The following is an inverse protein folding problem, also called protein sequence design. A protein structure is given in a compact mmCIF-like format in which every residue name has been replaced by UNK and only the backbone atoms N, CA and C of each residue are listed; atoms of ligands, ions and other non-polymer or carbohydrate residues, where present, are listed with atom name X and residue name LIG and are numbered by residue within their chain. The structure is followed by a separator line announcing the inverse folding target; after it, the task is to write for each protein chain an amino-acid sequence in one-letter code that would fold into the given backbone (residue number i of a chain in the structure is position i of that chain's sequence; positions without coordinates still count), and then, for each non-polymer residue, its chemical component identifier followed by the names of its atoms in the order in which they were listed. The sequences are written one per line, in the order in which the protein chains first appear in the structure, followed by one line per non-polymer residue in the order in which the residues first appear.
data_IF_856865203725
#
_entry.id   IF_856865203725
#
_cell.length_a   1.000
_cell.length_b   1.000
_cell.length_c   1.000
_cell.angle_alpha   90.00
_cell.angle_beta   90.00
_cell.angle_gamma   90.00
#
_symmetry.space_group_name_H-M   'P 1'
#
loop_
_entity.id
_entity.type
_entity.pdbx_description
1 polymer ?
#
# COMPACT_ATOMS: atom_id res chain seq x y z
N UNK A 1 -7.57 7.21 -15.25
CA UNK A 1 -6.48 7.46 -14.08
C UNK A 1 -5.11 7.37 -14.88
N UNK A 2 -4.26 7.55 -14.24
CA UNK A 2 -2.63 8.14 -14.74
C UNK A 2 -2.50 7.20 -15.44
N UNK A 3 -2.22 5.22 -15.48
CA UNK A 3 -1.90 4.73 -16.45
C UNK A 3 -3.01 3.98 -17.32
N UNK A 4 -4.02 4.37 -17.69
CA UNK A 4 -5.21 3.57 -17.82
C UNK A 4 -4.88 2.44 -18.25
N UNK A 5 -5.05 1.45 -17.27
CA UNK A 5 -4.75 -0.05 -16.62
C UNK A 5 -6.29 -0.65 -16.32
N UNK A 6 -6.86 -1.27 -16.66
CA UNK A 6 -7.82 -2.02 -16.27
C UNK A 6 -7.14 -3.34 -15.90
N UNK A 7 -8.11 -3.39 -14.17
CA UNK A 7 -7.80 -4.23 -13.59
C UNK A 7 -8.39 -4.19 -12.36
N UNK A 8 -8.42 -5.84 -11.28
CA UNK A 8 -9.00 -6.21 -10.32
C UNK A 8 -8.11 -6.23 -9.33
N UNK A 9 -7.00 -6.37 -9.25
CA UNK A 9 -5.95 -6.91 -8.30
C UNK A 9 -4.83 -5.72 -8.45
N UNK A 10 -3.97 -5.43 -7.63
CA UNK A 10 -2.82 -4.11 -7.22
C UNK A 10 -2.38 -5.77 -6.64
N UNK A 11 -0.66 -6.05 -7.87
CA UNK A 11 0.29 -6.74 -6.67
C UNK A 11 1.38 -5.91 -5.95
N UNK A 12 1.46 -5.82 -4.65
CA UNK A 12 2.49 -5.19 -4.21
C UNK A 12 3.27 -5.98 -3.56
N UNK A 13 4.50 -5.40 -4.65
CA UNK A 13 5.55 -6.15 -4.41
C UNK A 13 7.03 -5.07 -3.12
N UNK A 14 7.93 -5.30 -2.22
CA UNK A 14 8.70 -5.21 -1.31
C UNK A 14 9.97 -5.17 -1.62
N UNK A 15 11.01 -4.80 -1.25
CA UNK A 15 12.40 -5.02 -1.82
C UNK A 15 12.81 -6.50 -0.98
N UNK A 16 12.24 -6.89 0.41
CA UNK A 16 13.19 -8.32 0.40
C UNK A 16 12.13 -9.25 -0.40
N UNK A 17 11.14 -9.00 -1.31
CA UNK A 17 10.49 -9.85 -2.55
C UNK A 17 8.90 -10.50 -1.95
N UNK A 18 8.81 -10.10 -0.42
CA UNK A 18 7.28 -10.51 0.13
C UNK A 18 6.44 -9.36 -1.17
N UNK A 19 5.50 -10.19 -1.48
CA UNK A 19 4.36 -9.58 -2.40
C UNK A 19 3.00 -9.92 -1.54
N UNK A 20 1.98 -9.16 -1.69
CA UNK A 20 0.52 -9.25 -1.46
C UNK A 20 -0.07 -8.48 -2.38
N UNK A 21 -1.35 -9.30 -2.50
CA UNK A 21 -2.60 -8.71 -2.78
C UNK A 21 -3.59 -7.86 -2.71
N UNK A 22 -3.58 -6.59 -3.23
CA UNK A 22 -4.59 -5.09 -3.12
C UNK A 22 -5.68 -5.34 -3.81
N UNK A 23 -7.16 -5.43 -3.40
CA UNK A 23 -7.83 -5.47 -4.20
C UNK A 23 -7.93 -4.19 -4.86
N UNK A 24 -8.52 -3.98 -6.29
CA UNK A 24 -8.57 -2.47 -6.41
C UNK A 24 -9.74 -1.73 -6.00
N UNK A 25 -10.30 -2.86 -5.51
CA UNK A 25 -12.09 -2.10 -4.40
C UNK A 25 -11.04 -1.37 -3.62
N UNK A 26 -10.46 -1.48 -2.87
CA UNK A 26 -10.12 -1.22 -1.63
C UNK A 26 -9.81 0.00 -1.74
N UNK A 27 -8.61 0.42 -3.20
CA UNK A 27 -8.16 2.37 -3.47
C UNK A 27 -9.23 2.90 -4.01
N UNK A 28 -10.32 2.18 -4.13
CA UNK A 28 -11.41 2.92 -4.93
C UNK A 28 -12.26 3.40 -3.44
N UNK A 29 -12.67 3.10 -2.14
CA UNK A 29 -13.35 2.37 -1.36
C UNK A 29 -12.68 3.31 -0.24
N UNK A 30 -11.48 3.67 0.24
CA UNK A 30 -10.82 3.87 1.49
C UNK A 30 -9.42 5.00 0.73
N UNK A 31 -9.33 6.09 1.35
CA UNK A 31 -8.15 6.83 0.81
C UNK A 31 -6.71 6.68 1.28
N UNK A 32 -6.54 5.15 0.17
CA UNK A 32 -5.13 4.75 0.56
C UNK A 32 -4.22 5.67 0.22
N UNK A 33 -3.02 5.46 0.60
CA UNK A 33 -1.62 6.30 0.42
C UNK A 33 -0.61 5.51 0.26
N UNK A 34 -0.04 6.06 -0.83
CA UNK A 34 1.79 5.45 -1.06
C UNK A 34 2.07 6.73 0.09
N UNK A 35 3.11 6.20 1.29
CA UNK A 35 3.95 7.40 2.13
C UNK A 35 5.45 7.29 1.70
N UNK A 36 5.53 8.42 1.29
CA UNK A 36 7.09 8.70 1.15
C UNK A 36 7.55 9.62 2.17
N UNK A 37 7.49 9.94 3.04
CA UNK A 37 7.82 10.40 4.04
C UNK A 37 6.78 10.05 5.21
N UNK A 38 7.65 10.15 6.68
CA UNK A 38 7.03 10.24 8.02
C UNK A 38 7.19 11.35 8.88
N UNK A 39 6.23 12.30 9.64
CA UNK A 39 6.39 13.12 10.73
C UNK A 39 7.46 14.25 9.24
N UNK A 40 7.38 14.71 8.12
CA UNK A 40 8.56 15.39 7.01
C UNK A 40 9.81 14.97 7.17
N UNK A 41 9.70 13.53 7.60
CA UNK A 41 10.93 12.97 7.03
C UNK A 41 10.93 11.55 6.61
N UNK A 42 11.98 11.42 5.20
CA UNK A 42 12.01 10.59 4.00
C UNK A 42 11.79 9.33 4.42
N UNK A 43 11.25 8.31 4.69
CA UNK A 43 11.29 6.96 4.70
C UNK A 43 12.92 6.82 4.17
N UNK A 44 13.83 5.97 4.72
CA UNK A 44 14.44 5.25 4.72
C UNK A 44 14.56 3.88 4.67
N UNK A 45 14.89 2.94 4.24
CA UNK A 45 15.34 1.44 3.82
C UNK A 45 14.80 0.68 4.92
N UNK A 46 16.38 1.41 6.20
CA UNK A 46 15.68 0.64 7.51
C UNK A 46 14.72 1.27 8.56
N UNK A 47 13.60 2.72 7.74
CA UNK A 47 12.70 2.62 8.18
C UNK A 47 11.73 2.51 7.31
N UNK A 48 11.58 1.87 6.91
CA UNK A 48 10.16 1.10 6.13
C UNK A 48 10.09 2.14 4.89
N UNK A 49 10.84 1.99 4.41
CA UNK A 49 11.03 3.13 3.09
C UNK A 49 11.52 2.25 1.71
N UNK A 50 11.13 2.79 0.57
CA UNK A 50 11.29 4.37 0.29
C UNK A 50 9.46 4.45 0.35
N UNK A 51 8.99 3.40 -0.45
CA UNK A 51 7.57 3.60 -0.09
C UNK A 51 6.30 2.21 0.48
N UNK A 52 5.90 3.12 1.25
CA UNK A 52 4.76 2.26 2.56
C UNK A 52 3.33 2.35 1.66
N UNK A 53 2.70 1.44 1.66
CA UNK A 53 0.77 1.31 1.66
C UNK A 53 0.54 1.32 3.27
N UNK A 54 -0.50 2.72 3.02
CA UNK A 54 -1.02 3.12 4.50
C UNK A 54 -2.85 3.21 3.88
N UNK A 55 -3.16 2.45 5.03
CA UNK A 55 -4.43 2.05 5.04
C UNK A 55 -5.05 3.35 6.28
N UNK A 56 -6.20 4.32 6.19
CA UNK A 56 -6.59 4.72 7.31
C UNK A 56 -7.65 4.28 7.92
N UNK A 57 -6.76 2.85 8.97
CA UNK A 57 -7.78 2.61 10.01
C UNK A 57 -8.31 3.42 11.16
N UNK A 58 -7.86 4.64 11.11
CA UNK A 58 -8.06 5.28 12.39
C UNK A 58 -9.68 6.08 11.90
N UNK A 59 -10.37 5.79 11.02
CA UNK A 59 -11.13 6.76 10.31
C UNK A 59 -12.41 5.03 9.82
N UNK A 60 -11.82 4.20 9.91
CA UNK A 60 -12.52 2.86 9.62
C UNK A 60 -12.75 1.34 10.21
N UNK A 61 -13.28 1.48 11.14
CA UNK A 61 -12.92 0.69 12.60
C UNK A 61 -13.03 -1.28 11.46
N UNK A 62 -13.30 -1.38 10.28
CA UNK A 62 -13.20 -2.67 9.58
C UNK A 62 -11.67 -2.65 8.78
N UNK A 63 -11.16 -1.39 8.77
CA UNK A 63 -9.53 -1.82 8.30
C UNK A 63 -8.43 -2.23 9.53
N UNK A 64 -8.96 -2.37 10.83
CA UNK A 64 -8.58 -3.15 11.90
C UNK A 64 -8.57 -5.01 11.47
N UNK A 65 -8.71 -4.89 10.94
CA UNK A 65 -8.50 -6.68 10.80
C UNK A 65 -7.09 -6.89 10.03
N UNK A 66 -6.41 -8.01 10.42
CA UNK A 66 -5.31 -8.27 9.86
C UNK A 66 -5.34 -8.65 8.75
N UNK A 67 -5.92 -8.44 8.07
CA UNK A 67 -6.07 -8.41 6.70
C UNK A 67 -5.65 -7.34 5.68
N UNK A 68 -6.09 -6.50 6.13
CA UNK A 68 -5.59 -4.84 5.78
C UNK A 68 -4.32 -4.27 6.51
N UNK A 69 -3.82 -4.99 7.63
CA UNK A 69 -2.37 -4.81 8.33
C UNK A 69 -1.41 -5.40 7.51
N UNK A 70 -1.69 -6.44 6.83
CA UNK A 70 -1.49 -7.75 6.03
C UNK A 70 -0.89 -6.75 4.39
N UNK A 71 -1.54 -6.38 3.85
CA UNK A 71 -1.91 -5.38 3.07
C UNK A 71 -1.04 -3.94 2.81
N UNK A 72 -0.42 -3.65 4.02
CA UNK A 72 0.24 -2.39 4.73
C UNK A 72 1.15 -2.91 4.54
N UNK A 73 1.95 -2.85 3.17
CA UNK A 73 3.57 -3.61 3.15
C UNK A 73 4.30 -2.08 3.13
N UNK A 74 5.04 -2.16 3.75
CA UNK A 74 6.67 -1.66 3.71
C UNK A 74 7.53 -2.00 2.60
N UNK A 75 8.53 -0.92 2.18
CA UNK A 75 9.43 -0.91 0.88
C UNK A 75 8.98 -1.22 0.28
N UNK A 76 8.10 -0.59 -0.53
CA UNK A 76 7.09 -0.96 -1.52
C UNK A 76 8.09 -0.42 -3.07
N UNK A 77 8.44 -1.32 -3.98
CA UNK A 77 9.16 -1.53 -5.15
C UNK A 77 8.45 -1.60 -6.30
N UNK A 78 7.34 -2.10 -6.35
CA UNK A 78 6.61 -2.18 -7.56
C UNK A 78 5.05 -2.30 -7.83
N UNK A 79 4.14 -2.10 -8.10
CA UNK A 79 2.90 -2.57 -8.28
C UNK A 79 2.42 -2.67 -9.77
N UNK A 80 1.83 -4.01 -9.57
CA UNK A 80 1.55 -4.86 -10.84
C UNK A 80 0.08 -4.64 -11.06
N UNK A 81 -0.67 -3.98 -12.09
CA UNK A 81 -1.70 -4.07 -11.97
C UNK A 81 -2.47 -6.09 -12.83
N UNK A 82 -3.52 -6.64 -12.34
CA UNK A 82 -3.74 -7.68 -12.92
C UNK A 82 -5.60 -8.13 -12.69
#
# INVERSE_FOLDING_TARGET
DAVGVEGETLVARALDGYNVDVPVEDVRKYPVILAMKQDGKVLRVRSKGPLWIIYPVDQHEELRAESFSGRSIWQLTTLTVK
#
